data_IF_063079574267
#
_entry.id   IF_063079574267
#
_cell.length_a   1.000
_cell.length_b   1.000
_cell.length_c   1.000
_cell.angle_alpha   90.00
_cell.angle_beta   90.00
_cell.angle_gamma   90.00
#
_symmetry.space_group_name_H-M   'P 1'
#
loop_
_entity.id
_entity.type
_entity.pdbx_description
1 polymer ?
#
# COMPACT_ATOMS: atom_id res chain seq x y z
N UNK A 1 -17.14 22.83 41.50
CA UNK A 1 -15.75 23.14 42.49
C UNK A 1 -15.50 21.46 41.40
N UNK A 2 -14.84 21.13 40.57
CA UNK A 2 -14.52 20.18 39.56
C UNK A 2 -13.68 18.70 40.73
N UNK A 3 -13.97 17.57 40.88
CA UNK A 3 -13.29 16.53 41.53
C UNK A 3 -11.62 16.67 41.59
N UNK A 4 -10.80 17.23 40.26
CA UNK A 4 -9.70 17.69 40.37
C UNK A 4 -8.67 19.03 41.21
N UNK A 5 -9.84 19.88 41.55
CA UNK A 5 -9.92 21.07 42.26
C UNK A 5 -9.85 20.15 43.31
N UNK A 6 -10.50 19.36 43.74
CA UNK A 6 -10.95 19.17 45.23
C UNK A 6 -9.66 18.38 45.92
N UNK A 7 -8.68 17.43 44.61
CA UNK A 7 -8.41 16.38 44.99
C UNK A 7 -6.47 17.28 45.11
N UNK A 8 -6.67 18.08 44.32
CA UNK A 8 -5.13 19.22 44.69
C UNK A 8 -5.54 19.87 46.16
N UNK A 9 -6.88 20.07 46.44
CA UNK A 9 -6.75 20.94 47.78
C UNK A 9 -6.68 19.99 48.74
N UNK A 10 -7.09 18.65 48.91
CA UNK A 10 -6.77 17.76 49.93
C UNK A 10 -5.71 17.19 49.92
N UNK A 11 -4.75 17.22 48.96
CA UNK A 11 -3.27 16.64 49.17
C UNK A 11 -2.42 18.30 49.29
N UNK A 12 -2.86 19.23 49.39
CA UNK A 12 -2.15 20.32 49.82
C UNK A 12 -2.26 20.71 51.19
N UNK A 13 -3.78 19.96 51.90
CA UNK A 13 -3.48 19.48 53.48
C UNK A 13 -2.90 18.33 53.96
N UNK A 14 -2.94 17.73 53.07
CA UNK A 14 -2.09 16.10 53.48
C UNK A 14 -0.49 17.03 54.06
N UNK A 15 0.27 17.29 52.84
CA UNK A 15 1.40 17.53 52.96
C UNK A 15 1.55 18.54 53.94
N UNK A 16 0.60 19.64 54.22
CA UNK A 16 0.65 20.50 55.44
C UNK A 16 0.56 19.59 56.92
N UNK A 17 -0.10 18.29 56.86
CA UNK A 17 -0.47 17.66 58.26
C UNK A 17 1.14 16.88 58.58
N UNK A 18 1.52 16.62 57.43
CA UNK A 18 2.83 15.50 57.43
C UNK A 18 3.84 16.31 57.75
N UNK A 19 4.11 17.48 57.39
CA UNK A 19 5.14 18.97 57.64
C UNK A 19 4.43 18.72 59.08
N UNK A 20 3.22 19.06 59.99
CA UNK A 20 3.19 18.95 61.49
C UNK A 20 3.58 17.83 62.19
N UNK A 21 3.52 16.98 62.02
CA UNK A 21 3.28 15.66 62.04
C UNK A 21 5.11 15.26 62.10
N UNK A 22 5.77 15.98 61.27
CA UNK A 22 7.20 16.02 61.22
C UNK A 22 7.82 17.11 62.55
N UNK A 23 7.40 18.20 62.57
CA UNK A 23 7.34 19.52 63.61
C UNK A 23 7.37 18.72 65.05
N UNK A 24 5.88 17.86 65.29
CA UNK A 24 5.61 17.33 66.54
C UNK A 24 6.86 16.32 66.70
N UNK A 25 6.77 15.52 65.49
CA UNK A 25 8.34 14.44 66.31
C UNK A 25 9.39 14.94 66.93
N UNK A 26 9.86 16.16 66.09
CA UNK A 26 11.17 16.77 66.52
C UNK A 26 11.05 17.15 68.08
N UNK A 27 10.20 17.69 68.56
CA UNK A 27 9.68 18.16 69.63
C UNK A 27 9.22 17.48 70.93
N UNK A 28 8.90 16.25 70.69
CA UNK A 28 8.77 14.98 71.66
C UNK A 28 10.10 14.71 72.99
N UNK A 29 11.35 15.19 72.55
CA UNK A 29 12.24 14.68 73.35
C UNK A 29 12.21 15.96 74.80
N UNK A 30 11.47 16.58 74.24
CA UNK A 30 11.35 18.55 75.35
C UNK A 30 9.92 17.70 75.90
N UNK A 31 9.16 17.31 75.25
CA UNK A 31 7.55 17.27 75.85
C UNK A 31 7.56 16.20 76.75
N UNK A 32 8.48 15.08 76.30
CA UNK A 32 8.62 14.36 77.64
C UNK A 32 9.79 14.77 78.79
N UNK A 33 9.77 15.40 79.30
CA UNK A 33 10.33 16.11 80.39
C UNK A 33 9.55 16.33 81.27
N UNK A 34 7.98 16.38 80.94
CA UNK A 34 7.34 17.04 81.48
C UNK A 34 5.69 16.50 81.81
N UNK A 35 5.05 16.15 82.62
CA UNK A 35 4.06 15.07 82.21
C UNK A 35 2.76 16.19 81.78
N UNK A 36 2.15 17.44 82.36
CA UNK A 36 1.75 18.18 81.11
C UNK A 36 1.87 18.44 79.68
N UNK A 37 3.01 18.69 79.27
CA UNK A 37 3.72 19.07 78.26
C UNK A 37 3.66 17.65 77.16
N UNK A 38 3.32 16.62 78.05
CA UNK A 38 3.55 15.13 77.17
C UNK A 38 2.12 15.02 77.04
N UNK A 39 1.32 15.38 77.97
CA UNK A 39 0.08 14.80 77.61
C UNK A 39 -1.02 16.11 76.97
N UNK A 40 -0.17 17.12 76.23
CA UNK A 40 -0.49 18.16 75.12
C UNK A 40 0.44 17.37 74.17
N UNK A 41 1.51 17.26 73.71
CA UNK A 41 2.06 16.81 72.65
C UNK A 41 1.02 15.45 72.24
N UNK A 42 0.95 14.69 72.95
CA UNK A 42 0.13 13.44 72.78
C UNK A 42 -0.94 13.70 71.95
N UNK A 43 -1.87 14.61 72.50
CA UNK A 43 -3.04 15.04 72.15
C UNK A 43 -2.88 15.49 70.75
N UNK A 44 -1.82 16.39 70.69
CA UNK A 44 -1.66 16.95 69.28
C UNK A 44 -1.47 16.00 68.43
N UNK A 45 0.10 15.20 68.91
CA UNK A 45 0.09 13.70 67.81
C UNK A 45 -1.16 13.33 67.49
N UNK A 46 -2.12 12.94 68.13
CA UNK A 46 -2.85 12.05 67.85
C UNK A 46 -4.07 12.21 67.13
N UNK A 47 -4.66 14.01 67.51
CA UNK A 47 -5.23 14.19 66.22
C UNK A 47 -4.88 15.18 64.82
N UNK A 48 -3.62 14.97 64.36
CA UNK A 48 -2.98 14.96 63.56
C UNK A 48 -2.71 13.89 62.63
N UNK A 49 -2.25 12.52 63.42
CA UNK A 49 -2.43 11.16 63.10
C UNK A 49 -3.63 11.14 62.31
N UNK A 50 -4.88 11.43 62.90
CA UNK A 50 -6.31 10.88 62.80
C UNK A 50 -6.37 11.60 61.31
N UNK A 51 -6.08 12.86 61.61
CA UNK A 51 -6.50 13.51 60.25
C UNK A 51 -5.45 13.74 58.91
N UNK A 52 -4.29 13.06 59.39
CA UNK A 52 -3.55 12.53 58.18
C UNK A 52 -4.09 11.15 57.57
N UNK A 53 -4.47 10.16 58.32
CA UNK A 53 -5.35 9.42 57.48
C UNK A 53 -6.67 9.55 57.38
N UNK A 54 -7.34 10.11 57.54
CA UNK A 54 -9.17 10.61 56.88
C UNK A 54 -8.30 11.75 55.72
N UNK A 55 -7.29 12.54 55.64
CA UNK A 55 -6.87 13.33 54.01
C UNK A 55 -6.43 11.56 53.07
N UNK A 56 -5.45 11.02 53.80
CA UNK A 56 -5.49 9.71 53.15
C UNK A 56 -7.10 8.90 52.31
N UNK A 57 -7.80 9.00 53.42
CA UNK A 57 -8.71 7.60 52.82
C UNK A 57 -9.82 8.74 51.75
N UNK A 58 -10.15 10.40 51.91
CA UNK A 58 -10.84 11.33 50.70
C UNK A 58 -9.75 11.43 49.30
N UNK A 59 -8.32 11.06 49.71
CA UNK A 59 -8.18 11.39 48.14
C UNK A 59 -7.91 10.33 47.68
N UNK A 60 -7.91 9.04 48.20
CA UNK A 60 -8.53 7.41 47.15
C UNK A 60 -10.15 8.07 47.15
N UNK A 61 -10.80 8.20 47.84
CA UNK A 61 -11.95 8.48 47.67
C UNK A 61 -12.47 9.18 46.14
N UNK A 62 -11.48 10.51 46.28
CA UNK A 62 -11.83 11.23 45.18
C UNK A 62 -11.08 11.41 43.78
N UNK A 63 -10.24 10.67 43.99
CA UNK A 63 -9.36 9.78 42.85
C UNK A 63 -10.40 8.62 42.04
N UNK A 64 -10.80 7.70 42.75
CA UNK A 64 -11.95 6.88 42.57
C UNK A 64 -13.03 7.64 42.05
N UNK A 65 -13.77 8.88 42.79
CA UNK A 65 -15.14 9.86 42.22
C UNK A 65 -14.01 10.37 40.44
N UNK A 66 -13.00 10.85 40.62
CA UNK A 66 -12.55 11.09 39.19
C UNK A 66 -12.58 10.07 38.04
N UNK A 67 -12.14 9.06 38.23
CA UNK A 67 -11.88 7.99 36.91
C UNK A 67 -13.22 7.34 36.74
N UNK A 68 -14.39 7.32 37.96
CA UNK A 68 -15.97 7.26 37.61
C UNK A 68 -16.32 8.33 36.45
N UNK A 69 -16.13 9.53 36.38
CA UNK A 69 -16.51 10.56 35.97
C UNK A 69 -15.91 10.36 34.80
N UNK A 70 -14.68 10.09 34.70
CA UNK A 70 -13.88 10.19 32.92
C UNK A 70 -14.34 8.63 32.22
N UNK A 71 -14.78 8.16 33.02
CA UNK A 71 -15.43 7.05 32.65
C UNK A 71 -16.91 6.87 31.71
N UNK A 72 -17.85 7.44 32.72
CA UNK A 72 -18.52 7.88 32.52
C UNK A 72 -18.47 9.19 30.95
N UNK A 73 -17.91 10.13 31.04
CA UNK A 73 -17.72 10.72 30.04
C UNK A 73 -17.49 10.15 28.55
N UNK A 74 -16.60 9.19 28.79
CA UNK A 74 -15.80 8.35 27.47
C UNK A 74 -17.11 7.45 26.66
N UNK A 75 -17.73 7.56 27.65
CA UNK A 75 -18.86 5.96 27.38
C UNK A 75 -19.80 7.12 27.06
N UNK A 76 -20.39 8.02 27.48
CA UNK A 76 -21.10 8.61 26.86
C UNK A 76 -20.27 9.81 25.11
N UNK A 77 -19.57 9.92 25.30
CA UNK A 77 -18.82 10.32 23.99
C UNK A 77 -18.77 9.50 22.69
N UNK A 78 -18.41 7.89 23.34
CA UNK A 78 -18.41 6.90 22.19
C UNK A 78 -19.90 6.28 21.81
N UNK A 79 -20.81 6.22 23.12
CA UNK A 79 -22.22 6.79 22.71
C UNK A 79 -22.23 7.45 21.62
N UNK A 80 -22.70 8.84 21.78
CA UNK A 80 -22.63 9.77 20.43
C UNK A 80 -22.36 9.47 19.23
N UNK A 81 -20.92 9.38 19.60
CA UNK A 81 -20.03 9.01 17.80
C UNK A 81 -21.20 7.59 17.25
N UNK A 82 -20.97 6.76 18.18
CA UNK A 82 -21.84 5.50 17.67
C UNK A 82 -23.79 5.43 16.85
N UNK A 83 -24.23 6.74 17.82
CA UNK A 83 -25.50 7.00 17.47
C UNK A 83 -25.50 8.35 15.96
N UNK A 84 -24.16 8.95 16.03
CA UNK A 84 -24.20 9.61 14.80
C UNK A 84 -23.55 8.73 13.61
N UNK A 85 -23.00 7.87 13.48
CA UNK A 85 -22.55 6.46 12.15
C UNK A 85 -23.22 5.82 12.32
N UNK A 86 -24.32 5.48 13.15
CA UNK A 86 -25.70 4.66 12.80
C UNK A 86 -26.39 5.18 11.53
N UNK A 87 -26.92 6.63 12.07
CA UNK A 87 -27.54 7.69 11.12
C UNK A 87 -26.57 8.28 9.77
N UNK A 88 -25.35 7.74 9.85
CA UNK A 88 -24.60 8.23 8.51
C UNK A 88 -24.68 6.89 8.05
N UNK A 89 -24.86 6.44 8.32
CA UNK A 89 -24.24 4.45 7.57
C UNK A 89 -25.48 4.31 6.83
N UNK A 90 -27.18 4.34 7.81
CA UNK A 90 -28.21 4.31 7.24
C UNK A 90 -28.27 5.12 5.83
N UNK A 91 -27.93 6.26 6.19
CA UNK A 91 -28.08 7.55 4.84
C UNK A 91 -27.03 6.71 3.64
N UNK A 92 -26.26 6.17 4.09
CA UNK A 92 -25.03 5.87 3.06
C UNK A 92 -25.66 4.33 2.60
N UNK A 93 -26.17 3.62 3.02
CA UNK A 93 -26.77 2.60 3.04
C UNK A 93 -27.66 2.55 1.73
N UNK A 94 -28.81 3.86 1.85
CA UNK A 94 -29.62 4.30 1.13
C UNK A 94 -29.30 4.57 -0.46
N UNK A 95 -28.15 5.13 -0.11
CA UNK A 95 -27.54 6.54 -0.96
C UNK A 95 -26.86 5.12 -1.98
N UNK A 96 -26.26 4.16 -1.44
CA UNK A 96 -25.87 2.73 -2.53
C UNK A 96 -26.53 2.28 -2.86
N UNK A 97 -27.71 2.16 -2.43
CA UNK A 97 -29.01 1.32 -3.36
C UNK A 97 -29.55 1.77 -4.54
N UNK A 98 -29.77 3.37 -3.92
CA UNK A 98 -29.97 4.66 -5.64
C UNK A 98 -29.11 4.71 -6.48
N UNK A 99 -27.95 4.53 -5.84
CA UNK A 99 -26.84 5.49 -6.95
C UNK A 99 -26.14 3.58 -7.83
N UNK A 100 -25.95 2.48 -7.07
CA UNK A 100 -25.63 1.45 -7.79
C UNK A 100 -27.18 0.95 -8.61
N UNK A 101 -28.41 1.64 -8.47
CA UNK A 101 -29.44 1.08 -9.65
C UNK A 101 -29.15 2.02 -10.71
N UNK A 102 -29.12 3.04 -10.52
CA UNK A 102 -29.01 4.23 -11.60
C UNK A 102 -27.37 3.96 -12.46
N UNK A 103 -26.38 3.53 -11.48
CA UNK A 103 -25.19 3.26 -12.33
C UNK A 103 -25.72 1.66 -13.22
N UNK A 104 -26.50 0.81 -12.56
CA UNK A 104 -26.84 0.06 -13.64
C UNK A 104 -27.29 0.29 -14.31
N UNK A 105 -28.47 1.01 -14.43
CA UNK A 105 -29.63 1.48 -15.43
C UNK A 105 -28.63 1.73 -16.77
N UNK A 106 -27.97 2.95 -16.53
CA UNK A 106 -26.70 3.33 -17.61
C UNK A 106 -25.89 2.64 -18.06
N UNK A 107 -25.43 1.71 -17.37
CA UNK A 107 -24.47 0.73 -17.98
C UNK A 107 -25.56 -0.91 -18.40
N UNK A 108 -26.72 -1.25 -18.26
CA UNK A 108 -27.45 -2.28 -19.16
C UNK A 108 -27.77 -0.98 -19.89
N UNK A 109 -28.00 -0.06 -20.24
CA UNK A 109 -28.42 0.71 -21.54
C UNK A 109 -27.38 0.68 -22.75
N UNK A 110 -25.80 0.98 -22.07
CA UNK A 110 -25.08 0.68 -22.71
C UNK A 110 -24.47 -0.43 -23.22
N UNK A 111 -24.73 -1.46 -23.03
CA UNK A 111 -24.73 -3.02 -22.88
C UNK A 111 -25.69 -3.41 -24.46
N UNK A 112 -27.01 -3.12 -23.92
CA UNK A 112 -27.93 -3.03 -25.00
C UNK A 112 -27.26 -2.36 -26.60
N UNK A 113 -27.10 -1.04 -26.20
CA UNK A 113 -26.73 -0.65 -27.34
C UNK A 113 -25.56 -1.56 -28.11
N UNK A 114 -24.34 -1.70 -27.35
CA UNK A 114 -22.88 -1.84 -27.92
C UNK A 114 -23.60 -3.64 -28.43
N UNK A 115 -24.65 -4.26 -27.89
CA UNK A 115 -25.12 -5.61 -28.22
C UNK A 115 -26.02 -5.40 -29.49
N UNK A 116 -26.85 -4.81 -29.98
CA UNK A 116 -27.83 -4.12 -31.12
C UNK A 116 -26.99 -4.00 -32.04
N UNK A 117 -25.91 -2.94 -32.19
CA UNK A 117 -24.71 -2.41 -33.15
C UNK A 117 -24.17 -3.52 -33.42
N UNK A 118 -23.15 -4.26 -32.56
CA UNK A 118 -22.81 -5.89 -33.06
C UNK A 118 -23.23 -6.86 -33.72
N UNK A 119 -24.67 -6.81 -33.14
CA UNK A 119 -25.21 -8.12 -34.29
C UNK A 119 -25.52 -7.43 -35.67
N UNK A 120 -26.10 -6.10 -36.02
CA UNK A 120 -25.73 -5.44 -36.95
C UNK A 120 -24.92 -6.07 -37.69
N UNK A 121 -23.73 -5.33 -36.89
CA UNK A 121 -22.55 -5.76 -37.65
C UNK A 121 -22.31 -6.87 -38.48
N UNK A 122 -22.43 -8.23 -37.61
CA UNK A 122 -22.30 -9.29 -37.95
C UNK A 122 -23.15 -9.34 -39.03
N UNK A 123 -24.75 -9.13 -39.04
CA UNK A 123 -25.06 -8.96 -40.26
C UNK A 123 -24.81 -8.38 -41.67
N UNK A 124 -24.45 -6.96 -41.57
CA UNK A 124 -23.54 -6.17 -42.78
C UNK A 124 -22.43 -6.98 -43.13
N UNK A 125 -21.85 -7.65 -42.24
CA UNK A 125 -20.66 -8.43 -42.66
C UNK A 125 -20.48 -9.47 -43.47
N UNK A 126 -21.69 -10.34 -43.30
CA UNK A 126 -22.14 -11.40 -43.84
C UNK A 126 -22.51 -11.39 -45.31
N UNK A 127 -22.94 -9.94 -45.57
CA UNK A 127 -23.63 -9.47 -46.65
C UNK A 127 -22.36 -9.17 -47.28
N UNK A 128 -21.88 -8.28 -47.09
CA UNK A 128 -20.63 -7.54 -47.76
C UNK A 128 -19.84 -7.93 -48.93
N UNK A 129 -19.85 -7.05 -49.71
CA UNK A 129 -18.86 -7.43 -51.24
C UNK A 129 -17.45 -7.68 -50.90
N UNK A 130 -16.54 -7.89 -51.28
CA UNK A 130 -15.18 -8.56 -51.27
C UNK A 130 -14.45 -7.07 -51.53
N UNK A 131 -14.64 -6.33 -51.69
CA UNK A 131 -14.05 -5.08 -52.48
C UNK A 131 -13.91 -4.35 -50.89
N UNK A 132 -14.96 -4.38 -50.03
CA UNK A 132 -15.06 -3.46 -48.74
C UNK A 132 -14.86 -4.10 -47.71
N UNK A 133 -13.92 -3.31 -46.82
CA UNK A 133 -13.40 -3.83 -45.64
C UNK A 133 -14.19 -3.95 -44.37
N UNK A 134 -14.17 -5.29 -43.98
CA UNK A 134 -15.26 -5.69 -42.72
C UNK A 134 -15.38 -4.60 -41.63
N UNK A 135 -16.56 -4.33 -41.27
CA UNK A 135 -16.77 -3.60 -39.63
C UNK A 135 -16.01 -3.67 -38.50
N UNK A 136 -15.23 -2.86 -38.25
CA UNK A 136 -14.82 -3.03 -36.95
C UNK A 136 -16.16 -2.81 -35.74
N UNK A 137 -16.38 -3.60 -34.56
CA UNK A 137 -17.52 -3.14 -33.65
C UNK A 137 -16.99 -1.84 -33.20
N UNK A 138 -17.89 -1.54 -32.27
CA UNK A 138 -17.68 -0.20 -31.61
C UNK A 138 -17.49 -0.23 -30.13
N UNK A 139 -17.42 -1.45 -29.57
CA UNK A 139 -16.53 -1.99 -28.41
C UNK A 139 -15.19 -2.00 -28.36
N UNK A 140 -14.76 -2.32 -29.83
CA UNK A 140 -12.93 -2.47 -30.60
C UNK A 140 -12.57 -1.44 -30.41
N UNK A 141 -13.53 -0.28 -30.60
CA UNK A 141 -12.86 0.83 -31.10
C UNK A 141 -12.72 1.63 -29.62
N UNK A 142 -13.86 1.91 -28.95
CA UNK A 142 -13.82 2.24 -27.78
C UNK A 142 -12.85 1.56 -26.78
N UNK A 143 -12.50 0.51 -26.77
CA UNK A 143 -11.70 -0.33 -25.33
C UNK A 143 -10.32 -0.92 -26.25
N UNK A 144 -10.57 -1.47 -27.23
CA UNK A 144 -9.39 -1.90 -28.20
C UNK A 144 -8.01 -1.22 -28.20
N UNK A 145 -7.12 -1.80 -28.04
CA UNK A 145 -5.83 -1.05 -28.53
C UNK A 145 -4.98 -1.68 -29.38
N UNK A 146 -4.57 -0.96 -30.07
CA UNK A 146 -4.24 -1.37 -31.62
C UNK A 146 -2.88 -2.17 -31.16
N UNK A 147 -1.99 -3.39 -31.73
CA UNK A 147 -1.03 -3.75 -32.02
C UNK A 147 0.39 -2.28 -32.16
N UNK A 148 1.21 -2.42 -31.58
CA UNK A 148 2.36 -1.88 -31.74
C UNK A 148 3.33 -2.56 -32.73
N UNK A 149 3.74 -1.91 -33.64
CA UNK A 149 5.10 -2.78 -34.44
C UNK A 149 6.31 -2.33 -33.30
N UNK A 150 7.42 -3.39 -34.40
CA UNK A 150 8.49 -3.60 -33.29
C UNK A 150 9.13 -2.03 -33.49
N UNK A 151 9.74 -1.68 -33.23
CA UNK A 151 10.42 -0.17 -32.78
C UNK A 151 11.79 -0.56 -32.78
N UNK A 152 12.90 -0.41 -33.53
CA UNK A 152 14.24 -0.26 -33.39
C UNK A 152 14.25 1.39 -32.93
N UNK A 153 14.96 1.46 -31.92
CA UNK A 153 15.83 2.36 -31.05
C UNK A 153 16.95 2.99 -31.53
N UNK A 154 17.57 2.01 -31.70
CA UNK A 154 19.31 1.88 -32.22
C UNK A 154 20.01 0.73 -32.70
N UNK A 155 20.92 0.96 -33.34
CA UNK A 155 21.98 -0.40 -33.69
C UNK A 155 23.21 0.15 -33.58
N UNK A 156 24.13 -1.00 -33.13
CA UNK A 156 25.48 -0.71 -32.91
C UNK A 156 26.22 -1.75 -32.92
N UNK A 157 27.23 -1.40 -33.48
CA UNK A 157 28.46 -3.04 -33.78
C UNK A 157 29.45 -3.23 -32.36
N UNK A 158 29.03 -4.51 -31.54
CA UNK A 158 30.20 -4.79 -30.26
C UNK A 158 30.33 -5.96 -30.36
N UNK A 159 32.10 -5.66 -29.98
CA UNK A 159 32.99 -6.99 -29.83
C UNK A 159 32.72 -7.43 -28.14
N UNK A 160 32.04 -9.04 -28.94
CA UNK A 160 31.73 -9.86 -27.47
C UNK A 160 32.64 -10.73 -27.10
N UNK A 161 33.36 -10.87 -26.49
CA UNK A 161 33.54 -12.90 -26.16
C UNK A 161 32.82 -13.85 -26.52
N UNK A 162 33.00 -14.83 -27.11
CA UNK A 162 32.66 -15.50 -27.42
C UNK A 162 33.51 -17.16 -26.69
N UNK A 163 33.03 -18.04 -26.25
CA UNK A 163 33.53 -19.59 -26.30
C UNK A 163 34.30 -20.04 -27.44
N UNK A 164 35.60 -20.30 -27.90
CA UNK A 164 35.98 -20.28 -28.81
C UNK A 164 35.87 -21.78 -29.92
N UNK A 165 35.48 -22.73 -29.26
CA UNK A 165 35.16 -24.08 -29.50
C UNK A 165 33.42 -24.24 -30.08
N UNK A 166 32.69 -23.22 -29.14
CA UNK A 166 31.34 -23.83 -29.26
C UNK A 166 30.52 -21.87 -29.79
N UNK A 167 31.42 -21.20 -30.06
CA UNK A 167 30.56 -20.29 -30.44
C UNK A 167 29.63 -19.47 -29.23
N UNK A 168 29.42 -20.10 -28.21
CA UNK A 168 28.31 -19.47 -27.04
C UNK A 168 29.09 -18.08 -26.23
N UNK A 169 28.05 -17.18 -26.46
CA UNK A 169 28.47 -16.10 -25.71
C UNK A 169 28.57 -15.60 -24.03
N UNK A 170 29.59 -15.72 -23.99
CA UNK A 170 30.21 -15.35 -22.23
C UNK A 170 29.46 -14.45 -21.70
N UNK A 171 28.36 -14.85 -20.60
CA UNK A 171 27.89 -14.21 -19.94
C UNK A 171 28.04 -13.23 -19.16
N UNK A 172 29.13 -12.91 -18.54
CA UNK A 172 30.23 -11.78 -17.83
C UNK A 172 31.09 -11.53 -18.82
N UNK A 173 31.36 -10.25 -19.15
CA UNK A 173 32.40 -10.19 -20.64
C UNK A 173 33.55 -9.44 -19.28
N UNK A 174 33.37 -9.39 -18.61
CA UNK A 174 34.51 -8.60 -17.19
C UNK A 174 35.66 -10.12 -16.79
N UNK A 175 34.87 -10.76 -16.66
CA UNK A 175 35.90 -12.08 -16.31
C UNK A 175 36.92 -12.74 -17.18
N UNK A 176 37.01 -12.43 -19.03
CA UNK A 176 37.27 -12.77 -19.60
C UNK A 176 39.29 -11.69 -19.40
N UNK A 177 39.92 -12.88 -19.25
CA UNK A 177 41.27 -12.12 -19.17
C UNK A 177 42.19 -11.88 -20.59
N UNK A 178 41.74 -10.66 -20.94
CA UNK A 178 42.58 -10.13 -22.47
C UNK A 178 43.89 -11.01 -22.71
N UNK A 179 44.51 -11.38 -23.62
CA UNK A 179 45.81 -12.36 -24.13
C UNK A 179 46.16 -11.11 -25.63
N UNK A 180 45.63 -10.56 -26.04
CA UNK A 180 45.95 -9.75 -27.28
C UNK A 180 45.39 -11.01 -28.72
N UNK A 181 45.49 -10.14 -29.56
CA UNK A 181 44.81 -11.13 -31.02
C UNK A 181 43.60 -11.28 -31.02
N UNK A 182 42.31 -10.70 -30.21
CA UNK A 182 41.22 -10.72 -30.21
C UNK A 182 41.33 -12.60 -29.40
N UNK A 183 42.11 -12.49 -28.69
CA UNK A 183 42.24 -13.97 -27.92
C UNK A 183 42.02 -13.60 -25.88
N UNK A 184 41.15 -14.59 -25.35
CA UNK A 184 41.40 -14.01 -24.43
C UNK A 184 40.84 -15.35 -23.37
N UNK A 185 40.88 -15.60 -22.12
CA UNK A 185 40.74 -17.17 -21.15
C UNK A 185 39.91 -16.24 -19.47
N UNK A 186 39.34 -17.98 -19.21
CA UNK A 186 38.74 -17.43 -18.31
C UNK A 186 39.12 -18.70 -17.67
N UNK A 187 39.58 -18.53 -16.01
CA UNK A 187 40.00 -19.44 -15.38
C UNK A 187 41.43 -19.38 -15.51
N UNK A 188 42.18 -20.74 -14.67
CA UNK A 188 43.36 -21.51 -14.84
C UNK A 188 43.42 -22.55 -14.71
N UNK A 189 44.55 -23.70 -15.00
CA UNK A 189 44.75 -25.12 -15.68
C UNK A 189 43.58 -25.53 -16.24
N UNK A 190 43.36 -27.24 -16.24
CA UNK A 190 42.93 -27.91 -17.09
C UNK A 190 41.46 -27.75 -17.62
N UNK A 191 40.88 -26.92 -17.11
CA UNK A 191 39.40 -26.07 -17.01
C UNK A 191 39.30 -24.88 -17.85
N UNK A 192 40.25 -24.34 -17.90
CA UNK A 192 40.51 -22.85 -18.99
C UNK A 192 39.20 -22.83 -20.02
N UNK A 193 38.63 -21.95 -20.34
CA UNK A 193 37.48 -21.68 -21.34
C UNK A 193 38.65 -20.81 -21.99
N UNK A 194 38.39 -20.87 -23.36
CA UNK A 194 39.74 -20.14 -24.39
C UNK A 194 38.70 -19.22 -25.41
N UNK A 195 38.42 -18.39 -25.09
CA UNK A 195 37.68 -17.03 -25.24
C UNK A 195 38.01 -16.34 -26.87
N UNK A 196 37.47 -15.81 -27.66
CA UNK A 196 37.54 -14.97 -28.92
C UNK A 196 36.18 -14.21 -28.97
N UNK A 197 37.38 -12.68 -30.05
CA UNK A 197 36.41 -11.76 -29.99
C UNK A 197 35.20 -12.07 -31.56
N UNK A 198 34.18 -11.74 -31.28
CA UNK A 198 32.73 -11.91 -32.79
C UNK A 198 32.62 -10.96 -32.34
N UNK A 199 32.15 -10.24 -33.76
CA UNK A 199 31.73 -9.20 -33.69
C UNK A 199 29.69 -9.33 -34.05
N UNK A 200 29.22 -8.55 -32.91
CA UNK A 200 27.69 -8.74 -32.89
C UNK A 200 27.15 -7.41 -33.05
N UNK A 201 25.94 -7.60 -34.36
CA UNK A 201 24.97 -6.38 -34.10
C UNK A 201 24.49 -6.41 -33.06
N UNK A 202 24.46 -5.34 -32.45
CA UNK A 202 23.46 -5.49 -31.38
C UNK A 202 21.85 -4.22 -32.03
N UNK A 203 20.78 -4.77 -31.44
CA UNK A 203 19.92 -3.86 -31.65
C UNK A 203 19.35 -3.61 -30.40
N UNK A 204 18.84 -2.04 -29.68
CA UNK A 204 17.98 -1.84 -28.70
C UNK A 204 16.52 -1.82 -29.60
N UNK A 205 15.47 -2.13 -28.86
CA UNK A 205 13.94 -2.43 -29.74
C UNK A 205 13.06 -1.83 -28.53
N UNK A 206 11.97 -1.82 -28.82
CA UNK A 206 10.47 -1.68 -28.56
C UNK A 206 10.29 -3.18 -28.66
N UNK A 207 9.48 -4.28 -28.05
CA UNK A 207 9.20 -4.87 -28.67
C UNK A 207 7.42 -4.94 -29.25
N UNK A 208 7.38 -5.80 -30.60
CA UNK A 208 6.18 -5.94 -31.08
C UNK A 208 4.74 -5.79 -30.13
N UNK A 209 4.44 -5.47 -29.97
CA UNK A 209 2.42 -5.82 -29.25
C UNK A 209 1.61 -6.26 -29.82
N UNK A 210 1.20 -7.19 -29.53
CA UNK A 210 -0.17 -7.37 -30.18
C UNK A 210 -1.10 -6.91 -29.96
N UNK A 211 -2.30 -6.75 -30.64
CA UNK A 211 -3.57 -5.83 -30.45
C UNK A 211 -3.97 -6.74 -29.10
N UNK A 212 -4.77 -5.28 -28.23
CA UNK A 212 -5.81 -5.97 -27.18
C UNK A 212 -7.14 -6.08 -27.27
N UNK A 213 -7.48 -7.01 -27.46
CA UNK A 213 -9.24 -7.47 -27.48
C UNK A 213 -9.35 -7.15 -26.35
N UNK A 214 -10.92 -6.39 -26.09
CA UNK A 214 -11.55 -6.29 -24.98
C UNK A 214 -12.56 -7.39 -25.12
N UNK A 215 -12.65 -8.11 -23.29
CA UNK A 215 -13.71 -8.77 -23.08
C UNK A 215 -15.28 -8.12 -23.89
N UNK A 216 -15.62 -8.76 -24.35
CA UNK A 216 -16.99 -8.07 -25.23
C UNK A 216 -18.21 -7.53 -23.58
N UNK A 217 -18.21 -6.30 -23.93
CA UNK A 217 -18.95 -5.55 -22.82
C UNK A 217 -20.43 -6.13 -22.28
N UNK A 218 -21.00 -6.86 -22.69
CA UNK A 218 -22.02 -7.49 -22.40
C UNK A 218 -22.13 -8.79 -22.04
N UNK A 219 -21.04 -9.47 -21.55
CA UNK A 219 -20.45 -9.97 -20.88
C UNK A 219 -20.14 -9.81 -19.46
N UNK A 220 -20.01 -8.84 -18.81
CA UNK A 220 -20.05 -7.98 -17.97
C UNK A 220 -21.09 -8.40 -16.69
N UNK A 221 -20.72 -8.36 -15.58
CA UNK A 221 -21.47 -8.71 -14.17
C UNK A 221 -21.85 -7.32 -13.61
N UNK A 222 -23.16 -7.13 -13.68
CA UNK A 222 -23.20 -5.82 -12.92
C UNK A 222 -23.39 -6.24 -11.19
N UNK A 223 -23.23 -5.62 -10.30
CA UNK A 223 -23.55 -5.60 -8.89
C UNK A 223 -25.18 -5.12 -8.80
N UNK A 224 -25.43 -6.42 -7.50
CA UNK A 224 -26.52 -6.17 -7.00
C UNK A 224 -26.90 -5.68 -6.28
N UNK A 225 -28.18 -4.37 -6.53
CA UNK A 225 -27.39 -3.15 -5.47
C UNK A 225 -28.99 -3.35 -3.84
N UNK A 226 -29.82 -4.82 -3.91
CA UNK A 226 -30.42 -5.35 -2.95
C UNK A 226 -29.85 -6.73 -2.34
N UNK A 227 -29.19 -6.89 -2.63
CA UNK A 227 -28.87 -8.35 -2.27
C UNK A 227 -26.86 -9.06 -2.18
N UNK A 228 -26.05 -9.94 -1.55
CA UNK A 228 -25.14 -10.11 -1.70
C UNK A 228 -24.45 -10.73 -3.30
N UNK A 229 -23.58 -9.97 -3.78
CA UNK A 229 -23.06 -10.21 -5.24
C UNK A 229 -21.86 -9.28 -5.45
N UNK A 230 -20.59 -10.11 -6.39
CA UNK A 230 -19.83 -8.87 -6.96
C UNK A 230 -19.73 -7.99 -7.02
N UNK A 231 -19.33 -6.19 -6.24
CA UNK A 231 -19.62 -5.26 -7.34
C UNK A 231 -17.77 -4.81 -8.23
N UNK A 232 -16.98 -5.95 -8.40
CA UNK A 232 -15.66 -6.09 -8.62
C UNK A 232 -14.92 -7.01 -9.05
N UNK A 233 -14.60 -6.99 -10.40
CA UNK A 233 -14.17 -8.59 -11.17
C UNK A 233 -12.91 -9.26 -10.11
N UNK A 234 -13.21 -9.12 -8.94
CA UNK A 234 -11.92 -10.25 -7.86
C UNK A 234 -10.71 -10.03 -7.88
N UNK A 235 -10.09 -8.72 -8.28
CA UNK A 235 -8.74 -9.00 -7.71
C UNK A 235 -8.24 -7.48 -6.65
N UNK A 236 -8.31 -8.17 -5.63
CA UNK A 236 -7.32 -8.03 -4.16
C UNK A 236 -6.99 -6.59 -3.79
N UNK A 237 -8.51 -6.13 -3.07
CA UNK A 237 -8.57 -5.42 -2.05
C UNK A 237 -9.38 -5.86 -0.42
N UNK A 238 -8.68 -6.66 0.10
CA UNK A 238 -9.58 -7.19 1.63
C UNK A 238 -9.77 -5.79 2.08
N UNK A 239 -9.12 -5.04 2.33
CA UNK A 239 -9.64 -3.61 3.67
C UNK A 239 -10.20 -2.92 2.39
N UNK A 240 -10.97 -1.39 3.02
CA UNK A 240 -11.09 -0.28 2.13
C UNK A 240 -9.74 0.39 1.62
N UNK A 241 -8.87 0.41 2.46
CA UNK A 241 -7.73 0.97 2.43
C UNK A 241 -7.04 0.57 1.36
N UNK A 242 -6.82 -0.15 0.90
CA UNK A 242 -6.18 -0.73 -0.38
C UNK A 242 -7.37 -0.88 -1.64
N UNK A 243 -8.29 -0.68 -1.41
CA UNK A 243 -9.42 0.03 -2.66
C UNK A 243 -9.26 1.62 -3.09
N UNK A 244 -9.19 2.22 -1.93
CA UNK A 244 -8.65 3.61 -2.37
C UNK A 244 -7.25 3.87 -3.20
N UNK A 245 -6.33 3.35 -3.00
CA UNK A 245 -5.07 2.83 -3.35
C UNK A 245 -4.89 2.54 -4.65
N UNK A 246 -5.09 1.72 -5.16
CA UNK A 246 -6.12 0.88 -6.40
C UNK A 246 -6.95 1.69 -7.54
N UNK A 247 -7.81 2.26 -6.63
CA UNK A 247 -8.94 2.99 -7.93
C UNK A 247 -7.56 3.79 -7.84
N UNK A 248 -6.77 4.67 -6.88
CA UNK A 248 -5.96 5.54 -6.96
C UNK A 248 -4.85 5.61 -8.18
N UNK A 249 -4.58 4.17 -8.51
CA UNK A 249 -3.58 4.18 -9.83
C UNK A 249 -4.53 3.95 -10.72
N UNK A 250 -5.94 3.08 -11.27
CA UNK A 250 -6.35 3.22 -11.80
C UNK A 250 -6.76 4.57 -12.53
N UNK A 251 -7.06 5.42 -12.06
CA UNK A 251 -6.95 6.50 -12.49
C UNK A 251 -6.01 7.54 -13.29
N UNK A 252 -4.96 6.65 -12.88
CA UNK A 252 -3.46 7.23 -13.54
C UNK A 252 -3.14 6.10 -14.82
N UNK A 253 -4.22 4.43 -15.02
CA UNK A 253 -4.18 3.71 -16.07
C UNK A 253 -4.07 4.34 -17.58
N UNK A 254 -4.42 5.92 -18.17
CA UNK A 254 -4.58 6.84 -18.92
C UNK A 254 -3.19 7.12 -19.32
N UNK A 255 -2.02 6.59 -18.46
CA UNK A 255 -0.86 7.80 -18.63
C UNK A 255 -0.05 6.33 -19.90
N UNK A 256 0.67 7.06 -20.60
CA UNK A 256 1.16 6.03 -21.26
C UNK A 256 2.35 5.40 -20.83
N UNK A 257 2.36 3.96 -20.97
CA UNK A 257 3.40 3.32 -19.95
C UNK A 257 4.07 3.32 -20.96
N UNK A 258 5.43 3.61 -20.63
CA UNK A 258 7.10 3.48 -21.44
C UNK A 258 7.12 1.43 -21.40
N UNK A 259 7.27 1.22 -22.94
CA UNK A 259 7.45 -0.01 -23.55
C UNK A 259 8.89 0.01 -22.67
N UNK A 260 8.91 -1.36 -22.42
CA UNK A 260 10.45 -1.68 -22.18
C UNK A 260 11.23 -2.09 -23.61
N UNK A 261 12.26 -1.85 -22.80
CA UNK A 261 13.43 -2.07 -23.77
C UNK A 261 14.02 -2.89 -24.02
N UNK A 262 14.28 -4.07 -24.93
CA UNK A 262 14.89 -5.16 -25.22
C UNK A 262 16.01 -5.00 -25.79
N UNK A 263 17.34 -5.99 -25.83
CA UNK A 263 18.46 -5.79 -26.54
C UNK A 263 18.51 -7.19 -27.16
N UNK A 264 18.67 -7.14 -28.51
CA UNK A 264 18.76 -8.48 -29.56
C UNK A 264 20.17 -7.98 -29.87
N UNK A 265 20.98 -9.40 -29.74
CA UNK A 265 22.23 -9.72 -30.22
C UNK A 265 22.31 -10.26 -31.38
N UNK A 266 22.71 -10.27 -32.48
CA UNK A 266 23.29 -11.01 -33.79
C UNK A 266 24.34 -11.21 -34.13
N UNK A 267 25.05 -12.88 -34.61
CA UNK A 267 26.34 -12.71 -34.72
C UNK A 267 26.09 -12.17 -36.11
N UNK A 268 27.70 -11.49 -36.27
CA UNK A 268 27.46 -11.38 -37.61
C UNK A 268 28.69 -12.20 -38.17
N UNK A 269 28.27 -12.54 -39.03
CA UNK A 269 28.94 -14.06 -39.97
C UNK A 269 30.67 -12.74 -39.88
N UNK A 270 31.72 -13.50 -39.77
CA UNK A 270 32.95 -13.19 -39.90
C UNK A 270 33.11 -13.41 -41.67
N UNK A 271 33.37 -13.24 -42.20
CA UNK A 271 33.93 -13.38 -43.60
C UNK A 271 34.91 -13.78 -43.15
N UNK A 272 35.37 -15.13 -43.77
CA UNK A 272 36.88 -16.20 -43.91
C UNK A 272 37.51 -15.46 -44.08
N UNK A 273 39.08 -14.62 -43.86
CA UNK A 273 39.89 -14.21 -44.61
C UNK A 273 40.57 -15.58 -44.70
N UNK A 274 40.62 -16.10 -46.00
CA UNK A 274 41.60 -16.82 -46.57
C UNK A 274 42.91 -16.89 -46.27
N UNK A 275 44.01 -16.73 -45.37
CA UNK A 275 45.36 -17.07 -45.51
C UNK A 275 45.88 -18.35 -45.93
N UNK A 276 45.70 -17.92 -47.44
CA UNK A 276 46.66 -19.00 -47.89
C UNK A 276 48.30 -18.08 -47.86
N UNK A 277 48.39 -18.75 -47.54
CA UNK A 277 49.91 -19.06 -47.05
C UNK A 277 50.84 -18.58 -48.23
N UNK A 278 51.94 -17.98 -48.15
CA UNK A 278 53.20 -17.91 -48.08
C UNK A 278 54.43 -18.90 -47.75
#
# INVERSE_FOLDING_TARGET
MTNQTALDKARAALEAVEAELAALQATKSEAARDRASFDEWRAKSAAATAEHERLIALIETLKQEAAADDALEAEAALRRRYAVKVTANAKLATRIKSDVAKANAIMLGLVRDVWESAAEDVEINAALPDDLEPLVPADFIARGRPGLERQELKRTRVWLWVNSRGGGLIGDQDVVTDHGDGRGRIGQGPYTVICTHALFDQAEYHPAESAERPEALWQMRLPRPDGPGFAFDGTRCNYPSDALAEIALRARAQEPRKRPTEVELRPVPSVAVNEEAA
#
